data_IF_157629722890
#
_entry.id   IF_157629722890
#
_cell.length_a   1.000
_cell.length_b   1.000
_cell.length_c   1.000
_cell.angle_alpha   90.00
_cell.angle_beta   90.00
_cell.angle_gamma   90.00
#
_symmetry.space_group_name_H-M   'P 1'
#
loop_
_entity.id
_entity.type
_entity.pdbx_description
1 polymer ?
#
# COMPACT_ATOMS: atom_id res chain seq x y z
N UNK A 1 38.45 12.00 17.78
CA UNK A 1 39.19 12.41 16.78
C UNK A 1 38.35 13.69 16.42
N UNK A 2 39.22 14.84 16.17
CA UNK A 2 38.99 15.96 15.27
C UNK A 2 37.19 15.83 14.57
N UNK A 3 37.40 14.90 13.32
CA UNK A 3 36.47 14.73 12.60
C UNK A 3 35.17 14.03 12.71
N UNK A 4 34.84 13.43 13.39
CA UNK A 4 33.74 12.60 13.95
C UNK A 4 32.84 12.80 14.01
N UNK A 5 32.34 14.26 13.48
CA UNK A 5 31.07 14.37 13.23
C UNK A 5 31.16 14.93 11.62
N UNK A 6 31.90 14.75 11.04
CA UNK A 6 31.84 14.11 9.09
C UNK A 6 31.96 12.86 8.89
N UNK A 7 31.76 11.92 10.00
CA UNK A 7 31.68 10.61 9.71
C UNK A 7 30.17 10.29 9.12
N UNK A 8 30.28 9.21 8.04
CA UNK A 8 29.27 9.12 7.15
C UNK A 8 28.27 8.08 7.89
N UNK A 9 27.46 8.75 8.59
CA UNK A 9 26.27 8.12 8.73
C UNK A 9 25.42 7.22 8.02
N UNK A 10 24.66 5.92 8.95
CA UNK A 10 24.04 5.00 8.04
C UNK A 10 22.89 5.68 7.22
N UNK A 11 22.00 6.92 8.14
CA UNK A 11 21.04 7.47 7.96
C UNK A 11 21.13 8.25 6.55
N UNK A 12 22.66 8.87 6.34
CA UNK A 12 23.21 9.87 5.56
C UNK A 12 23.31 8.89 4.28
N UNK A 13 23.39 7.93 4.37
CA UNK A 13 23.83 6.61 2.82
C UNK A 13 22.56 6.64 2.76
N UNK A 14 21.51 6.56 3.24
CA UNK A 14 20.46 6.16 3.28
C UNK A 14 19.44 6.99 1.97
N UNK A 15 19.73 8.22 2.62
CA UNK A 15 19.08 9.80 1.92
C UNK A 15 19.68 9.26 0.54
N UNK A 16 20.86 9.45 0.76
CA UNK A 16 21.86 10.39 -0.63
C UNK A 16 21.78 8.74 -1.43
N UNK A 17 21.51 7.77 -1.38
CA UNK A 17 21.18 6.33 -1.93
C UNK A 17 19.19 6.59 -2.65
N UNK A 18 18.92 6.72 -2.06
CA UNK A 18 17.46 6.92 -2.19
C UNK A 18 16.55 8.22 -2.92
N UNK A 19 17.50 9.89 -2.63
CA UNK A 19 17.54 10.67 -3.00
C UNK A 19 18.31 10.56 -4.11
N UNK A 20 19.46 10.05 -4.57
CA UNK A 20 19.88 10.10 -5.55
C UNK A 20 19.81 9.39 -6.89
N UNK A 21 19.61 8.34 -6.35
CA UNK A 21 18.42 7.24 -6.95
C UNK A 21 17.41 7.25 -7.94
N UNK A 22 16.76 8.38 -7.33
CA UNK A 22 15.25 8.74 -7.01
C UNK A 22 15.24 9.55 -8.34
N UNK A 23 16.09 10.84 -8.29
CA UNK A 23 16.51 11.69 -8.99
C UNK A 23 16.85 11.67 -10.25
N UNK A 24 17.91 10.53 -10.46
CA UNK A 24 18.11 10.39 -11.53
C UNK A 24 17.36 9.20 -12.55
N UNK A 25 16.87 8.32 -11.68
CA UNK A 25 15.66 7.49 -12.27
C UNK A 25 14.84 8.60 -13.11
N UNK A 26 14.15 9.54 -12.49
CA UNK A 26 13.03 10.29 -12.57
C UNK A 26 13.26 10.75 -13.93
N UNK A 27 15.15 11.75 -14.01
CA UNK A 27 15.31 12.00 -15.38
C UNK A 27 15.51 11.21 -16.75
N UNK A 28 15.54 9.77 -16.28
CA UNK A 28 15.26 8.91 -17.25
C UNK A 28 14.48 8.15 -17.69
N UNK A 29 13.29 8.41 -16.79
CA UNK A 29 12.12 7.50 -16.37
C UNK A 29 11.38 6.86 -17.84
N UNK A 30 10.77 8.51 -18.55
CA UNK A 30 10.72 8.35 -19.89
C UNK A 30 10.72 7.31 -20.74
N UNK A 31 12.75 7.17 -20.62
CA UNK A 31 12.93 6.37 -21.82
C UNK A 31 12.87 4.75 -21.47
N UNK A 32 13.07 4.33 -20.26
CA UNK A 32 12.73 3.31 -19.43
C UNK A 32 11.44 2.42 -19.30
N UNK A 33 10.47 4.13 -19.21
CA UNK A 33 9.10 2.98 -19.80
C UNK A 33 8.39 3.03 -20.77
N UNK A 34 8.97 3.48 -21.97
CA UNK A 34 8.58 3.80 -23.03
C UNK A 34 9.20 2.72 -24.37
N UNK A 35 10.59 2.87 -23.87
CA UNK A 35 11.29 2.11 -24.48
C UNK A 35 12.14 0.95 -24.14
N UNK A 36 12.27 0.74 -23.01
CA UNK A 36 12.53 -0.39 -22.53
C UNK A 36 11.35 -1.59 -21.93
N UNK A 37 10.26 -0.98 -21.39
CA UNK A 37 9.06 -1.56 -21.63
C UNK A 37 9.41 -2.14 -20.13
N UNK A 38 10.04 -1.06 -19.00
CA UNK A 38 10.37 -1.59 -17.69
C UNK A 38 9.75 -1.36 -16.53
N UNK A 39 8.94 -1.97 -15.69
CA UNK A 39 8.07 -1.24 -14.33
C UNK A 39 9.25 -0.31 -13.35
N UNK A 40 9.06 0.70 -12.96
CA UNK A 40 9.44 1.31 -11.56
C UNK A 40 10.17 -0.03 -10.70
N UNK A 41 9.22 -0.18 -10.01
CA UNK A 41 9.85 -1.52 -9.17
C UNK A 41 11.25 -2.09 -9.70
N UNK A 42 10.61 -3.02 -10.59
CA UNK A 42 11.98 -4.05 -11.36
C UNK A 42 13.15 -2.88 -10.99
N UNK A 43 13.24 -1.95 -11.66
CA UNK A 43 14.42 -1.09 -11.49
C UNK A 43 14.61 -0.33 -10.16
N UNK A 44 14.00 -0.05 -9.23
CA UNK A 44 14.04 0.26 -7.56
C UNK A 44 14.46 -1.09 -7.28
N UNK A 45 13.94 -2.42 -7.25
CA UNK A 45 14.32 -3.52 -6.52
C UNK A 45 16.03 -3.67 -7.09
N UNK A 46 16.55 -3.73 -8.28
CA UNK A 46 17.84 -4.36 -8.66
C UNK A 46 18.80 -3.15 -7.88
N UNK A 47 18.23 -1.77 -8.23
CA UNK A 47 18.92 -0.84 -6.94
C UNK A 47 19.39 -1.42 -6.12
N UNK A 48 18.32 -1.70 -4.97
CA UNK A 48 18.18 -2.80 -4.11
C UNK A 48 19.26 -3.43 -3.98
N UNK A 49 19.51 -4.05 -4.77
CA UNK A 49 20.39 -5.43 -4.68
C UNK A 49 21.42 -4.66 -5.09
N UNK A 50 21.68 -4.00 -5.72
CA UNK A 50 23.07 -3.29 -5.97
C UNK A 50 23.56 -2.77 -5.07
N UNK A 51 23.25 -1.92 -3.79
CA UNK A 51 23.27 -1.01 -2.86
C UNK A 51 23.08 -1.58 -1.67
N UNK A 52 22.41 -2.94 -1.81
CA UNK A 52 21.89 -4.02 -0.60
C UNK A 52 23.63 -4.76 0.07
N UNK A 53 23.15 -5.58 0.82
CA UNK A 53 24.38 -6.55 1.37
C UNK A 53 24.74 -7.55 0.46
N UNK A 54 24.05 -7.69 -0.91
CA UNK A 54 24.36 -8.99 -1.88
C UNK A 54 25.62 -8.24 -2.73
N UNK A 55 25.94 -6.89 -2.66
CA UNK A 55 26.62 -6.23 -3.89
C UNK A 55 27.44 -5.27 -3.22
N UNK A 56 26.89 -3.87 -2.94
CA UNK A 56 28.19 -2.72 -2.44
C UNK A 56 28.03 -2.55 -1.16
N UNK A 57 27.12 -3.47 -0.33
CA UNK A 57 27.04 -3.28 0.75
C UNK A 57 26.44 -1.86 1.75
N UNK A 58 26.29 -1.03 0.86
CA UNK A 58 25.83 0.59 1.90
C UNK A 58 24.81 0.96 2.39
N UNK A 59 23.44 -0.18 1.69
CA UNK A 59 22.47 -0.35 2.67
C UNK A 59 21.77 -1.71 3.36
N UNK A 60 22.15 -1.79 4.27
CA UNK A 60 22.23 -3.52 4.87
C UNK A 60 20.67 -3.10 5.95
N UNK A 61 19.80 -3.56 5.90
CA UNK A 61 18.49 -3.44 7.08
C UNK A 61 18.72 -4.32 7.75
N UNK A 62 19.69 -5.65 7.67
CA UNK A 62 19.73 -6.80 8.50
C UNK A 62 20.62 -6.39 9.94
N UNK A 63 21.26 -4.86 9.89
CA UNK A 63 22.01 -4.38 10.70
C UNK A 63 21.67 -3.61 11.47
N UNK A 64 20.01 -3.30 11.30
CA UNK A 64 18.89 -1.65 11.91
C UNK A 64 18.57 -2.56 13.41
N UNK A 65 19.42 -3.34 13.79
CA UNK A 65 19.08 -3.97 14.76
C UNK A 65 17.21 -4.68 15.22
N UNK A 66 16.06 -3.84 14.76
CA UNK A 66 14.93 -4.27 14.80
C UNK A 66 14.24 -4.26 13.52
N UNK A 67 15.13 -5.04 12.58
CA UNK A 67 14.86 -4.87 11.40
C UNK A 67 12.87 -5.34 10.95
N UNK A 68 12.19 -6.32 11.35
CA UNK A 68 10.93 -6.54 11.43
C UNK A 68 10.10 -5.05 11.42
N UNK A 69 10.47 -4.27 12.56
CA UNK A 69 9.63 -2.71 12.94
C UNK A 69 9.88 -2.29 12.37
N UNK A 70 11.32 -1.48 12.24
CA UNK A 70 11.98 -0.36 10.96
C UNK A 70 11.35 -1.12 9.69
N UNK A 71 11.08 -2.14 9.16
CA UNK A 71 10.68 -2.20 8.17
C UNK A 71 9.09 -2.19 7.54
N UNK A 72 8.14 -2.56 8.56
CA UNK A 72 6.98 -2.60 8.77
C UNK A 72 6.51 -1.15 9.24
N UNK A 73 7.13 -0.51 9.57
CA UNK A 73 6.70 1.02 9.68
C UNK A 73 6.65 1.85 8.24
N UNK A 74 8.07 1.42 7.86
CA UNK A 74 8.71 2.29 6.91
C UNK A 74 7.12 1.80 5.50
N UNK A 75 7.29 0.41 5.48
CA UNK A 75 6.06 -0.05 4.92
C UNK A 75 4.58 0.58 4.49
N UNK A 76 4.32 0.77 6.28
CA UNK A 76 3.12 1.48 6.47
C UNK A 76 2.90 3.01 5.87
N UNK A 77 4.41 3.80 6.31
CA UNK A 77 3.78 4.91 5.68
C UNK A 77 4.29 5.14 4.34
N UNK A 78 4.86 3.72 3.60
CA UNK A 78 4.70 4.01 1.96
C UNK A 78 3.11 3.73 1.66
N UNK A 79 2.67 2.77 2.38
CA UNK A 79 1.09 2.49 1.90
C UNK A 79 0.19 3.44 2.30
N UNK A 80 0.34 4.20 3.54
CA UNK A 80 -0.05 5.62 3.27
C UNK A 80 -0.35 6.29 2.52
N UNK A 81 0.98 6.46 1.49
CA UNK A 81 1.37 7.90 0.89
C UNK A 81 0.67 7.55 -0.53
N UNK A 82 0.55 6.03 -0.64
CA UNK A 82 0.07 5.55 -1.95
C UNK A 82 -1.65 5.72 -1.74
N UNK A 83 -2.44 5.06 -1.10
CA UNK A 83 -3.55 5.18 -0.41
C UNK A 83 -4.10 6.80 -0.89
N UNK A 84 -3.10 7.92 0.10
CA UNK A 84 -3.50 9.08 -0.06
C UNK A 84 -3.64 9.85 -1.70
N UNK A 85 -2.56 9.15 -1.79
CA UNK A 85 -2.44 9.45 -3.23
C UNK A 85 -3.48 8.93 -4.65
N UNK A 86 -3.48 8.13 -4.11
CA UNK A 86 -5.41 7.05 -5.25
C UNK A 86 -6.07 8.52 -4.86
N UNK A 87 -6.20 8.42 -3.35
CA UNK A 87 -7.67 8.96 -3.36
C UNK A 87 -7.67 10.80 -3.63
N UNK A 88 -6.99 11.14 -3.32
CA UNK A 88 -6.34 12.68 -4.10
C UNK A 88 -6.53 12.67 -5.87
N UNK A 89 -6.25 11.42 -6.28
CA UNK A 89 -6.13 11.42 -7.78
C UNK A 89 -8.09 10.97 -8.29
N UNK A 90 -8.87 10.34 -7.69
CA UNK A 90 -9.64 10.02 -7.56
C UNK A 90 -10.64 10.95 -8.33
N UNK A 91 -11.70 10.94 -8.96
CA UNK A 91 -13.08 11.98 -9.72
C UNK A 91 -13.62 12.38 -8.05
N UNK A 92 -14.64 13.05 -7.98
CA UNK A 92 -15.39 13.90 -7.07
C UNK A 92 -16.43 13.04 -7.13
N UNK A 93 -17.36 12.31 -5.80
CA UNK A 93 -17.69 11.18 -5.78
C UNK A 93 -17.92 10.46 -6.61
N UNK A 94 -16.78 9.83 -6.81
CA UNK A 94 -16.41 8.54 -7.69
C UNK A 94 -16.76 7.46 -7.00
N UNK A 95 -16.49 7.11 -5.94
CA UNK A 95 -16.51 6.23 -5.20
C UNK A 95 -18.42 5.74 -4.48
N UNK A 96 -19.62 6.89 -4.67
CA UNK A 96 -20.90 6.72 -4.13
C UNK A 96 -21.48 6.14 -5.40
N UNK A 97 -20.78 6.83 -6.86
CA UNK A 97 -21.58 6.63 -8.81
C UNK A 97 -21.01 4.75 -9.01
N UNK A 98 -20.06 4.43 -8.30
CA UNK A 98 -19.27 3.16 -9.00
C UNK A 98 -19.13 2.33 -7.86
N UNK A 99 -19.52 2.36 -6.73
CA UNK A 99 -19.47 1.10 -5.79
C UNK A 99 -19.80 -0.27 -5.89
N UNK A 100 -21.03 -0.20 -7.13
CA UNK A 100 -21.58 -1.41 -7.28
C UNK A 100 -20.14 -2.31 -8.06
N UNK A 101 -19.35 -1.32 -8.88
CA UNK A 101 -18.46 -2.04 -9.59
C UNK A 101 -16.82 -2.25 -9.05
N UNK A 102 -16.75 -1.30 -8.15
CA UNK A 102 -15.71 -1.65 -7.03
C UNK A 102 -15.88 -2.56 -5.92
N UNK A 103 -17.07 -2.94 -5.53
CA UNK A 103 -17.27 -4.44 -4.72
C UNK A 103 -17.47 -5.41 -5.79
N UNK A 104 -17.83 -5.20 -6.81
CA UNK A 104 -17.56 -6.49 -7.42
C UNK A 104 -15.97 -7.25 -7.92
N UNK A 105 -15.60 -6.13 -8.04
CA UNK A 105 -14.14 -6.55 -8.59
C UNK A 105 -12.97 -6.86 -6.85
N UNK A 106 -13.68 -6.00 -5.73
CA UNK A 106 -12.49 -6.35 -4.40
C UNK A 106 -13.62 -7.69 -3.91
N UNK A 107 -14.38 -8.28 -3.97
CA UNK A 107 -15.66 -9.26 -3.04
C UNK A 107 -15.24 -10.62 -4.23
N UNK A 108 -16.09 -10.64 -5.47
CA UNK A 108 -15.94 -11.63 -5.73
C UNK A 108 -14.74 -11.78 -6.83
N UNK A 109 -13.88 -11.08 -7.53
CA UNK A 109 -13.13 -11.19 -8.65
C UNK A 109 -11.84 -11.67 -7.72
N UNK A 110 -11.81 -10.90 -6.68
CA UNK A 110 -10.67 -11.16 -6.01
C UNK A 110 -10.57 -12.18 -5.34
N UNK A 111 -11.57 -12.76 -4.31
CA UNK A 111 -11.78 -14.30 -3.82
C UNK A 111 -11.77 -15.15 -4.79
N UNK A 112 -12.12 -15.08 -5.58
CA UNK A 112 -11.83 -15.83 -6.96
C UNK A 112 -10.34 -15.72 -7.52
N UNK A 113 -9.35 -15.05 -7.83
CA UNK A 113 -8.24 -14.57 -7.94
C UNK A 113 -7.72 -15.46 -6.60
N UNK A 114 -8.08 -15.29 -5.49
CA UNK A 114 -7.25 -15.40 -4.13
C UNK A 114 -7.01 -17.07 -4.34
N UNK A 115 -8.34 -17.71 -4.34
CA UNK A 115 -8.94 -19.14 -4.25
C UNK A 115 -7.90 -20.04 -5.19
N UNK A 116 -7.82 -19.55 -6.51
CA UNK A 116 -7.18 -19.36 -7.42
C UNK A 116 -5.71 -19.71 -7.77
N UNK A 117 -5.45 -18.54 -7.32
CA UNK A 117 -3.51 -18.70 -6.71
C UNK A 117 -3.50 -19.50 -5.44
N UNK A 118 -3.89 -19.68 -4.92
CA UNK A 118 -3.63 -20.66 -3.44
C UNK A 118 -3.69 -22.13 -3.90
N UNK A 119 -4.68 -22.63 -5.04
CA UNK A 119 -4.44 -23.59 -5.44
C UNK A 119 -3.04 -24.16 -6.03
N UNK A 120 -2.64 -23.03 -7.26
CA UNK A 120 -1.75 -23.11 -7.96
C UNK A 120 -0.13 -23.12 -7.43
N UNK A 121 -0.32 -21.95 -6.14
CA UNK A 121 0.94 -22.53 -5.28
C UNK A 121 0.88 -24.07 -4.70
N UNK A 122 -0.11 -24.05 -4.21
CA UNK A 122 0.20 -25.47 -3.42
C UNK A 122 0.32 -26.73 -4.12
N UNK A 123 -0.02 -26.52 -5.70
CA UNK A 123 0.23 -27.86 -6.53
C UNK A 123 1.71 -27.55 -7.07
N UNK A 124 2.30 -26.33 -7.07
CA UNK A 124 3.38 -25.90 -7.77
C UNK A 124 4.62 -26.31 -6.70
N UNK A 125 3.94 -26.02 -5.14
CA UNK A 125 5.29 -26.00 -4.36
C UNK A 125 4.94 -27.05 -3.00
N UNK A 126 5.56 -28.33 -3.61
CA UNK A 126 4.92 -29.35 -2.97
C UNK A 126 5.03 -29.34 -1.21
N UNK A 127 6.04 -28.98 -0.46
CA UNK A 127 5.88 -28.77 0.94
C UNK A 127 5.33 -27.81 1.55
N UNK A 128 4.17 -26.93 0.83
CA UNK A 128 3.38 -26.15 1.40
C UNK A 128 2.11 -26.63 1.63
N UNK A 129 1.48 -26.64 2.82
CA UNK A 129 0.10 -26.80 3.04
C UNK A 129 -0.97 -26.13 1.84
N UNK A 130 -1.92 -26.07 1.93
CA UNK A 130 -3.11 -25.75 1.39
C UNK A 130 -3.49 -24.17 1.70
N UNK A 131 -3.23 -24.52 3.12
CA UNK A 131 -3.51 -23.02 4.37
C UNK A 131 -2.31 -22.27 4.23
N UNK A 132 -1.15 -22.74 4.01
CA UNK A 132 0.16 -21.93 3.84
C UNK A 132 0.36 -21.50 2.82
N UNK A 133 -0.44 -22.19 1.43
CA UNK A 133 -0.42 -21.50 -0.26
C UNK A 133 -2.01 -20.45 0.07
N UNK A 134 -2.60 -20.88 0.53
CA UNK A 134 -3.68 -20.02 1.17
C UNK A 134 -3.21 -18.41 1.46
N UNK A 135 -2.50 -18.61 2.66
CA UNK A 135 -1.65 -16.68 3.26
C UNK A 135 -0.74 -16.48 2.08
N UNK A 136 -0.09 -17.37 1.19
CA UNK A 136 0.95 -16.27 0.34
C UNK A 136 0.06 -15.72 -0.90
N UNK A 137 -1.22 -17.05 -1.10
CA UNK A 137 -1.59 -16.62 -2.18
C UNK A 137 -2.58 -14.97 -1.86
N UNK A 138 -2.42 -14.73 -0.44
CA UNK A 138 -3.44 -13.56 -0.52
C UNK A 138 -2.98 -12.01 -0.07
N UNK A 139 -1.36 -13.07 0.14
CA UNK A 139 -0.51 -11.39 0.07
C UNK A 139 0.11 -10.87 -1.58
N UNK A 140 -0.23 -12.26 -2.59
CA UNK A 140 -0.02 -11.80 -4.04
C UNK A 140 -1.40 -11.21 -4.62
N UNK A 141 -2.70 -11.28 -3.89
CA UNK A 141 -3.93 -11.04 -4.42
C UNK A 141 -3.97 -9.51 -4.70
N UNK A 142 -3.68 -8.44 -3.46
CA UNK A 142 -3.48 -7.05 -3.69
C UNK A 142 -2.52 -6.82 -5.02
N UNK A 143 -3.77 -6.13 -5.56
CA UNK A 143 -3.16 -5.57 -6.86
C UNK A 143 -2.39 -4.01 -6.74
N UNK A 144 -1.05 -3.89 -7.35
CA UNK A 144 -0.75 -2.74 -7.19
C UNK A 144 -0.99 -1.43 -7.97
N UNK A 145 -1.40 -0.23 -7.48
CA UNK A 145 -1.29 1.07 -8.41
C UNK A 145 -0.62 1.24 -9.07
N UNK A 146 0.61 1.54 -8.55
CA UNK A 146 1.81 1.82 -9.36
C UNK A 146 2.25 1.29 -10.49
N UNK A 147 1.96 -0.49 -10.48
CA UNK A 147 2.20 -1.11 -11.65
C UNK A 147 1.10 -1.13 -12.64
N UNK A 148 0.16 -0.78 -12.34
CA UNK A 148 -1.23 -0.82 -12.94
C UNK A 148 -1.19 0.89 -13.27
N UNK A 149 -0.39 2.03 -12.47
CA UNK A 149 0.07 3.18 -13.41
C UNK A 149 0.60 2.93 -14.58
N UNK A 150 1.35 2.43 -14.90
CA UNK A 150 2.15 2.30 -16.15
C UNK A 150 1.14 1.42 -17.19
N UNK A 151 0.03 1.09 -17.34
CA UNK A 151 -0.99 0.79 -17.87
C UNK A 151 -2.13 2.12 -18.01
N UNK A 152 -2.45 2.44 -16.82
CA UNK A 152 -3.87 3.07 -16.56
C UNK A 152 -3.26 4.94 -16.15
N UNK A 153 -2.28 5.35 -16.03
CA UNK A 153 -1.24 6.54 -16.15
C UNK A 153 -1.69 7.32 -17.33
N UNK A 154 -0.54 7.85 -17.52
CA UNK A 154 -0.35 9.02 -18.66
C UNK A 154 0.54 8.83 -20.36
N UNK A 155 1.10 7.63 -20.11
CA UNK A 155 2.20 7.11 -21.07
C UNK A 155 1.06 6.63 -22.14
N UNK A 156 1.73 6.13 -22.65
CA UNK A 156 0.83 5.77 -24.69
C UNK A 156 0.33 4.44 -24.54
N UNK A 157 -0.02 4.03 -23.30
CA UNK A 157 -0.90 2.89 -23.57
C UNK A 157 -2.13 3.45 -22.86
N UNK A 158 -1.88 4.08 -22.01
CA UNK A 158 -3.06 4.58 -20.82
C UNK A 158 -3.58 5.35 -21.47
N UNK A 159 -3.42 6.30 -23.25
CA UNK A 159 -4.31 7.06 -24.24
C UNK A 159 -4.94 6.12 -24.76
N UNK A 160 -4.55 4.77 -24.53
CA UNK A 160 -5.84 3.54 -25.26
C UNK A 160 -7.25 3.15 -24.82
N UNK A 161 -6.96 3.79 -22.87
CA UNK A 161 -7.93 2.88 -22.28
C UNK A 161 -8.82 4.31 -22.04
N UNK A 162 -10.31 3.73 -21.95
CA UNK A 162 -10.99 5.12 -21.74
C UNK A 162 -10.80 5.45 -20.13
N UNK A 163 -11.17 6.65 -20.41
CA UNK A 163 -11.17 7.46 -18.83
C UNK A 163 -11.65 6.54 -17.16
N UNK A 164 -13.12 5.84 -17.77
CA UNK A 164 -14.19 5.36 -16.43
C UNK A 164 -12.99 4.31 -16.39
N UNK A 165 -12.67 2.91 -17.33
CA UNK A 165 -12.07 2.02 -16.70
C UNK A 165 -10.32 2.38 -16.15
N UNK A 166 -9.92 3.15 -16.47
CA UNK A 166 -8.53 3.57 -15.53
C UNK A 166 -9.04 4.27 -13.98
N UNK A 167 -10.42 5.15 -14.23
CA UNK A 167 -10.60 5.52 -12.89
C UNK A 167 -11.23 4.80 -11.94
N UNK A 168 -11.67 3.37 -12.66
CA UNK A 168 -12.55 2.34 -11.89
C UNK A 168 -11.26 0.96 -11.18
N UNK A 169 -9.96 1.02 -12.18
CA UNK A 169 -8.87 0.29 -11.79
C UNK A 169 -8.37 1.04 -10.92
N UNK A 170 -8.00 2.56 -10.51
CA UNK A 170 -7.20 3.09 -9.79
C UNK A 170 -8.27 2.76 -8.41
N UNK A 171 -9.21 3.07 -8.86
CA UNK A 171 -10.24 3.00 -7.44
C UNK A 171 -10.11 1.25 -6.78
N UNK A 172 -10.55 0.33 -7.53
CA UNK A 172 -10.02 -1.26 -7.27
C UNK A 172 -8.92 -0.95 -6.54
N UNK A 173 -7.78 -0.91 -6.96
CA UNK A 173 -6.09 -0.71 -6.84
C UNK A 173 -6.32 0.09 -5.97
N UNK A 174 -6.48 0.96 -5.22
CA UNK A 174 -6.79 1.97 -3.91
C UNK A 174 -7.07 1.32 -3.01
N UNK A 175 -8.20 0.60 -2.93
CA UNK A 175 -9.33 -0.01 -1.97
C UNK A 175 -8.75 -1.46 -1.49
N UNK A 176 -8.15 -2.27 -2.76
CA UNK A 176 -7.11 -3.62 -2.33
C UNK A 176 -6.93 -3.97 -1.32
N UNK A 177 -5.78 -3.00 -1.51
CA UNK A 177 -4.74 -2.77 0.38
C UNK A 177 -5.09 -3.49 1.84
N UNK A 178 -6.10 -2.43 1.81
CA UNK A 178 -7.52 -2.40 2.66
C UNK A 178 -7.53 -3.50 2.79
N UNK A 179 -8.41 -4.30 1.71
CA UNK A 179 -9.50 -5.42 1.53
C UNK A 179 -8.45 -6.59 1.41
N UNK A 180 -7.00 -6.59 1.62
CA UNK A 180 -6.19 -7.95 1.78
C UNK A 180 -5.95 -8.31 3.32
N UNK A 181 -6.54 -7.18 4.03
CA UNK A 181 -6.65 -7.87 5.29
C UNK A 181 -7.36 -9.52 5.92
N UNK A 182 -8.99 -9.04 5.47
CA UNK A 182 -9.23 -10.37 5.32
C UNK A 182 -9.41 -11.34 4.98
N UNK A 183 -8.45 -11.63 3.91
CA UNK A 183 -7.63 -12.52 3.41
C UNK A 183 -6.63 -13.43 3.82
N UNK A 184 -5.93 -12.60 4.18
CA UNK A 184 -4.56 -12.70 5.41
C UNK A 184 -5.34 -13.73 6.65
N UNK A 185 -5.58 -12.69 7.28
CA UNK A 185 -5.74 -13.26 8.35
C UNK A 185 -7.27 -14.30 8.48
N UNK A 186 -8.03 -14.32 7.34
CA UNK A 186 -8.81 -15.56 7.42
C UNK A 186 -7.48 -16.77 7.27
N UNK A 187 -6.84 -16.83 6.59
CA UNK A 187 -5.38 -17.87 6.13
C UNK A 187 -4.85 -18.08 7.79
N UNK A 188 -4.62 -17.18 8.13
CA UNK A 188 -3.54 -17.20 9.45
C UNK A 188 -4.54 -17.46 10.79
N UNK A 189 -6.25 -17.70 10.64
CA UNK A 189 -6.41 -18.06 12.04
C UNK A 189 -6.56 -19.87 11.72
N UNK A 190 -6.82 -19.61 10.41
CA UNK A 190 -7.26 -21.13 9.67
C UNK A 190 -5.69 -21.99 10.77
N UNK A 191 -5.16 -21.27 9.98
CA UNK A 191 -3.96 -22.43 10.43
C UNK A 191 -3.68 -22.52 12.27
N UNK A 192 -3.80 -21.50 12.77
CA UNK A 192 -3.86 -21.28 14.32
C UNK A 192 -4.63 -21.88 14.88
N UNK A 193 -5.70 -21.45 14.69
CA UNK A 193 -7.37 -22.42 15.59
C UNK A 193 -8.05 -23.41 15.20
N UNK A 194 -6.77 -24.49 13.82
CA UNK A 194 -7.90 -25.30 13.90
C UNK A 194 -7.47 -26.49 14.75
N UNK A 195 -8.74 -26.97 14.59
CA UNK A 195 -9.76 -27.72 13.91
C UNK A 195 -11.34 -26.82 14.56
N UNK A 196 -10.99 -26.09 15.77
CA UNK A 196 -11.90 -25.36 16.26
C UNK A 196 -12.35 -24.03 15.33
N UNK A 197 -13.11 -24.19 14.42
CA UNK A 197 -14.06 -22.84 13.70
C UNK A 197 -14.67 -22.08 14.23
N UNK A 198 -14.98 -22.12 15.51
CA UNK A 198 -15.90 -21.26 16.07
C UNK A 198 -15.15 -20.44 16.28
N UNK A 199 -13.99 -20.59 16.84
CA UNK A 199 -12.77 -19.30 17.55
C UNK A 199 -11.78 -18.79 15.77
N UNK A 200 -12.13 -19.53 14.53
CA UNK A 200 -11.75 -18.93 13.41
C UNK A 200 -12.49 -17.81 12.67
N UNK A 201 -13.91 -17.98 13.19
CA UNK A 201 -14.87 -17.26 12.33
C UNK A 201 -15.21 -15.91 13.65
N UNK A 202 -15.17 -16.80 14.73
CA UNK A 202 -15.14 -15.25 15.81
C UNK A 202 -13.78 -14.17 15.74
N UNK A 203 -12.38 -14.62 15.61
CA UNK A 203 -11.63 -14.18 15.31
C UNK A 203 -11.36 -13.02 13.88
N UNK A 204 -12.08 -13.94 13.11
CA UNK A 204 -11.99 -13.69 11.36
C UNK A 204 -13.24 -12.62 11.47
N UNK A 205 -14.25 -12.81 12.07
CA UNK A 205 -15.32 -11.77 11.25
C UNK A 205 -15.34 -10.66 12.47
N UNK A 206 -15.56 -10.84 13.58
CA UNK A 206 -15.31 -9.89 14.69
C UNK A 206 -14.12 -8.77 14.33
N UNK A 207 -13.33 -9.56 14.64
CA UNK A 207 -11.53 -8.51 14.98
C UNK A 207 -11.88 -8.22 13.54
N UNK A 208 -11.35 -9.25 12.32
CA UNK A 208 -10.99 -8.71 11.07
C UNK A 208 -11.67 -7.57 10.24
N UNK A 209 -12.85 -8.22 10.21
CA UNK A 209 -13.88 -7.50 9.40
C UNK A 209 -15.05 -6.43 10.11
N UNK A 210 -15.20 -7.16 11.33
CA UNK A 210 -16.10 -5.37 12.20
C UNK A 210 -15.18 -4.75 12.21
N UNK A 211 -14.00 -5.12 13.14
CA UNK A 211 -13.55 -4.31 14.11
C UNK A 211 -11.95 -3.19 13.17
N UNK A 212 -11.29 -4.30 12.31
CA UNK A 212 -9.89 -3.22 11.60
C UNK A 212 -10.79 -3.10 10.18
N UNK A 213 -11.59 -3.89 9.52
CA UNK A 213 -12.06 -3.18 8.35
C UNK A 213 -13.16 -2.00 8.62
N UNK A 214 -14.37 -2.55 9.31
CA UNK A 214 -15.40 -1.59 8.77
C UNK A 214 -15.10 -0.37 9.76
N UNK A 215 -14.92 -1.20 11.61
CA UNK A 215 -14.51 0.68 12.59
C UNK A 215 -13.47 1.24 11.28
N UNK A 216 -12.23 0.86 11.27
CA UNK A 216 -11.35 1.26 10.61
C UNK A 216 -11.96 2.32 9.59
N UNK A 217 -12.58 2.07 8.83
CA UNK A 217 -13.57 2.69 7.16
C UNK A 217 -14.54 3.88 8.09
N UNK A 218 -15.33 3.88 8.92
CA UNK A 218 -15.86 4.71 9.51
C UNK A 218 -15.27 5.63 10.41
N UNK A 219 -14.26 5.18 10.90
CA UNK A 219 -13.40 5.98 11.18
C UNK A 219 -12.44 6.87 10.78
N UNK A 220 -12.08 6.38 9.76
CA UNK A 220 -11.03 6.89 8.93
C UNK A 220 -12.11 8.53 7.64
N UNK A 221 -13.95 7.76 7.97
CA UNK A 221 -14.54 8.36 7.07
C UNK A 221 -15.19 9.37 8.23
N UNK A 222 -15.44 9.54 9.30
CA UNK A 222 -15.42 10.59 10.41
C UNK A 222 -14.48 11.58 10.45
N UNK A 223 -13.35 11.30 10.27
CA UNK A 223 -11.61 12.07 10.91
C UNK A 223 -11.77 12.70 9.42
N UNK A 224 -11.60 12.34 8.16
CA UNK A 224 -11.49 12.68 6.94
C UNK A 224 -13.32 13.91 6.75
N UNK A 225 -14.16 13.47 7.09
CA UNK A 225 -15.45 14.57 6.82
C UNK A 225 -15.00 15.60 7.91
N UNK A 226 -14.69 15.46 9.34
CA UNK A 226 -14.25 16.59 10.11
C UNK A 226 -13.37 17.52 9.52
N UNK A 227 -12.10 17.00 8.99
CA UNK A 227 -11.40 17.40 8.98
C UNK A 227 -11.40 18.62 7.27
N UNK A 228 -12.26 17.96 6.36
CA UNK A 228 -13.14 18.58 5.32
C UNK A 228 -14.02 19.94 6.25
N UNK A 229 -14.60 19.68 6.76
CA UNK A 229 -15.34 20.72 7.68
C UNK A 229 -14.40 21.84 8.54
N UNK A 230 -13.58 21.51 8.76
CA UNK A 230 -12.34 22.32 9.28
C UNK A 230 -11.84 23.63 8.60
N UNK A 231 -11.18 22.34 7.33
CA UNK A 231 -10.84 23.20 6.33
C UNK A 231 -11.66 24.42 5.58
N UNK A 232 -12.89 24.21 5.65
CA UNK A 232 -14.06 25.02 4.77
C UNK A 232 -13.78 26.23 5.88
N UNK A 233 -14.13 25.79 7.16
CA UNK A 233 -14.29 26.57 8.22
C UNK A 233 -13.01 28.02 8.46
N UNK A 234 -11.94 27.26 8.16
CA UNK A 234 -10.65 27.60 8.34
C UNK A 234 -10.49 28.99 7.20
N UNK A 235 -11.14 28.23 6.40
CA UNK A 235 -10.98 28.96 4.56
C UNK A 235 -12.31 30.00 4.83
N UNK A 236 -12.87 29.94 5.00
CA UNK A 236 -14.36 30.86 5.21
C UNK A 236 -13.91 31.82 6.20
N UNK A 237 -12.94 31.81 7.13
CA UNK A 237 -12.51 32.80 8.51
C UNK A 237 -10.90 33.16 7.30
N UNK A 238 -10.42 33.09 6.17
CA UNK A 238 -8.99 33.49 5.94
C UNK A 238 -7.97 32.98 6.92
N UNK A 239 -8.11 32.11 7.49
CA UNK A 239 -6.90 31.53 8.31
C UNK A 239 -6.21 30.55 7.97
N UNK A 240 -6.60 30.01 6.87
CA UNK A 240 -5.71 28.84 6.26
C UNK A 240 -5.06 29.62 4.79
N UNK A 241 -3.92 29.07 4.13
CA UNK A 241 -3.16 29.04 2.51
C UNK A 241 -3.77 28.15 2.22
N UNK A 242 -3.76 28.64 0.72
CA UNK A 242 -4.04 27.26 -0.19
C UNK A 242 -3.24 26.15 -0.19
N UNK A 243 -1.75 26.13 -0.17
CA UNK A 243 -0.77 25.26 -0.04
C UNK A 243 -0.91 24.57 0.47
N UNK A 244 -1.64 25.14 1.94
CA UNK A 244 -1.64 23.53 3.28
C UNK A 244 -2.91 22.69 2.96
N UNK A 245 -4.10 22.87 2.09
CA UNK A 245 -4.59 21.93 1.65
C UNK A 245 -4.34 20.65 1.33
N UNK A 246 -3.38 20.66 0.56
CA UNK A 246 -3.02 18.91 0.09
C UNK A 246 -2.32 18.73 0.84
N UNK A 247 -1.39 19.24 1.99
CA UNK A 247 -0.72 19.15 2.70
C UNK A 247 -1.29 18.62 3.89
N UNK A 248 -2.46 19.26 4.37
CA UNK A 248 -3.27 18.98 5.89
C UNK A 248 -4.34 17.57 5.57
N UNK A 249 -4.46 17.35 4.17
CA UNK A 249 -5.23 16.04 4.34
C UNK A 249 -4.11 15.22 4.22
N UNK A 250 -2.75 15.04 3.70
CA UNK A 250 -1.83 13.93 3.90
C UNK A 250 -1.65 13.78 5.29
N UNK A 251 -1.00 15.41 6.54
CA UNK A 251 -1.15 14.50 7.80
C UNK A 251 -2.25 14.32 8.40
N UNK A 252 -3.51 14.59 7.59
CA UNK A 252 -4.47 13.90 8.13
C UNK A 252 -4.34 12.42 7.90
N UNK A 253 -3.66 12.12 6.75
CA UNK A 253 -4.43 10.65 6.18
C UNK A 253 -2.98 9.66 7.44
N UNK A 254 -1.81 10.31 7.56
CA UNK A 254 -0.88 10.48 8.76
C UNK A 254 -1.44 9.88 9.95
N UNK A 255 -2.01 11.01 10.58
CA UNK A 255 -2.23 10.66 11.84
C UNK A 255 -3.57 9.57 11.66
N UNK A 256 -4.61 9.27 11.05
CA UNK A 256 -5.31 7.62 10.73
C UNK A 256 -4.24 6.56 10.93
N UNK A 257 -3.27 6.67 10.08
CA UNK A 257 -2.39 5.29 10.53
C UNK A 257 -2.04 5.40 11.55
N UNK A 258 -1.41 6.54 12.40
CA UNK A 258 -0.77 6.03 13.62
C UNK A 258 -2.07 6.28 14.86
N UNK A 259 -3.01 6.45 14.67
CA UNK A 259 -4.47 6.21 15.37
C UNK A 259 -4.71 4.74 15.27
N UNK A 260 -4.69 4.66 13.92
CA UNK A 260 -5.47 3.16 14.08
C UNK A 260 -4.49 2.05 14.11
N UNK A 261 -2.75 2.30 14.15
CA UNK A 261 -2.03 1.41 14.57
C UNK A 261 -2.00 1.61 16.25
N UNK A 262 -2.66 2.17 17.04
CA UNK A 262 -2.34 2.50 18.26
C UNK A 262 -3.78 1.63 19.08
N UNK A 263 -4.99 1.66 18.15
CA UNK A 263 -6.37 0.96 18.31
C UNK A 263 -6.05 -0.23 18.09
N UNK A 264 -5.55 -0.86 16.84
CA UNK A 264 -5.07 -2.02 16.26
C UNK A 264 -4.64 -3.03 16.92
N UNK A 265 -3.64 -2.51 18.28
CA UNK A 265 -2.60 -2.96 19.18
C UNK A 265 -3.46 -3.85 20.06
N UNK A 266 -4.62 -4.97 19.69
CA UNK A 266 -5.15 -5.62 20.64
C UNK A 266 -5.27 -7.13 20.19
#
# INVERSE_FOLDING_TARGET
MAWDHLSINRPHLAYIILGGFTSLFMLVSLFVKEKLYIGEATVATICGVIFGPYAANLFDPNSWGNVDQITLECSRIVLVVQCFAVGVELPKAYMTRHWKSVVYLLIPVMTFGWLVVSVFIWWLIKPLSWLDSLCIAACVTATDPVLASSVVGKGKFAKRIPKHLRDLLSAESGCNDGMAFPFIYLAIYLIHYRPNAGEVFYHWFVFTVLYECVFGAVFGCCVGYAGRRLIKWAEAKNIIDRESFLVFYFTLALFCAGAGSILGKS
#
